data_IF_495932118521
#
_entry.id   IF_495932118521
#
_cell.length_a   1.000
_cell.length_b   1.000
_cell.length_c   1.000
_cell.angle_alpha   90.00
_cell.angle_beta   90.00
_cell.angle_gamma   90.00
#
_symmetry.space_group_name_H-M   'P 1'
#
loop_
_entity.id
_entity.type
_entity.pdbx_description
1 polymer ?
#
# COMPACT_ATOMS: atom_id res chain seq x y z
N UNK A 1 3.60 1.80 1.12
CA UNK A 1 3.49 1.26 2.89
C UNK A 1 4.77 0.17 2.19
N UNK A 2 5.53 -0.49 3.29
CA UNK A 2 6.11 -1.99 3.24
C UNK A 2 5.50 -2.78 4.53
N UNK A 3 5.52 -3.79 4.27
CA UNK A 3 4.95 -5.14 5.36
C UNK A 3 5.38 -5.43 6.54
N UNK A 4 7.33 -5.13 6.30
CA UNK A 4 7.83 -5.20 7.05
C UNK A 4 8.27 -3.62 8.22
N UNK A 5 7.52 -2.99 7.67
CA UNK A 5 7.68 -1.31 8.57
C UNK A 5 6.91 -1.50 9.69
N UNK A 6 7.50 -1.30 11.12
CA UNK A 6 6.91 -1.25 12.10
C UNK A 6 6.17 0.09 12.00
N UNK A 7 6.12 1.55 11.59
CA UNK A 7 5.42 2.21 11.52
C UNK A 7 4.12 2.37 10.27
N UNK A 8 4.70 1.54 9.89
CA UNK A 8 3.57 0.86 8.22
C UNK A 8 2.59 0.34 9.15
N UNK A 9 2.74 -0.62 10.50
CA UNK A 9 1.77 -1.47 10.96
C UNK A 9 1.20 -0.57 12.07
N UNK A 10 1.63 0.31 12.64
CA UNK A 10 1.13 1.06 13.75
C UNK A 10 0.08 2.04 12.77
N UNK A 11 0.70 2.38 11.68
CA UNK A 11 -0.09 3.53 11.09
C UNK A 11 -1.75 2.73 10.49
N UNK A 12 -1.62 1.32 10.03
CA UNK A 12 -2.80 0.93 9.27
C UNK A 12 -3.84 0.83 9.70
N UNK A 13 -4.26 0.15 11.46
CA UNK A 13 -5.45 0.03 11.94
C UNK A 13 -5.75 1.90 11.84
N UNK A 14 -4.88 3.09 11.86
CA UNK A 14 -6.02 3.97 11.86
C UNK A 14 -6.47 4.77 10.44
N UNK A 15 -5.47 3.81 9.31
CA UNK A 15 -5.82 4.22 7.87
C UNK A 15 -6.64 3.49 7.64
N UNK A 16 -6.96 2.39 7.54
CA UNK A 16 -8.18 1.79 7.67
C UNK A 16 -9.69 2.12 8.66
N UNK A 17 -9.62 2.87 9.43
CA UNK A 17 -10.59 3.81 10.46
C UNK A 17 -10.79 4.62 9.31
N UNK A 18 -9.92 5.16 9.39
CA UNK A 18 -10.05 6.76 8.36
C UNK A 18 -10.47 6.40 7.30
N UNK A 19 -10.17 5.27 6.29
CA UNK A 19 -10.36 4.93 5.25
C UNK A 19 -12.43 4.41 5.16
N UNK A 20 -13.05 4.39 6.21
CA UNK A 20 -14.41 4.26 6.34
C UNK A 20 -14.96 5.48 6.41
N UNK A 21 -14.47 6.94 6.55
CA UNK A 21 -15.20 8.19 6.65
C UNK A 21 -14.72 8.84 5.30
N UNK A 22 -13.92 8.02 3.88
CA UNK A 22 -13.25 8.63 2.40
C UNK A 22 -15.00 9.36 2.19
N UNK A 23 -13.83 10.42 1.94
CA UNK A 23 -14.67 11.01 0.68
C UNK A 23 -15.39 10.67 -0.70
N UNK A 24 -16.58 10.79 -0.90
CA UNK A 24 -17.00 10.22 -2.62
C UNK A 24 -15.97 10.86 -3.65
N UNK A 25 -15.37 11.71 -3.50
CA UNK A 25 -14.43 11.80 -4.13
C UNK A 25 -12.94 12.29 -3.91
N UNK A 26 -12.52 11.25 -3.18
CA UNK A 26 -11.41 10.74 -2.91
C UNK A 26 -11.58 8.99 -3.16
N UNK A 27 -10.12 8.51 -3.63
CA UNK A 27 -9.66 7.44 -3.99
C UNK A 27 -8.32 6.99 -2.88
N UNK A 28 -8.53 5.88 -2.06
CA UNK A 28 -7.57 5.38 -1.23
C UNK A 28 -6.75 4.27 -2.21
N UNK A 29 -5.46 4.22 -2.60
CA UNK A 29 -4.88 3.06 -3.52
C UNK A 29 -3.64 2.95 -2.45
N UNK A 30 -3.63 1.86 -2.19
CA UNK A 30 -2.15 0.89 -1.29
C UNK A 30 -0.89 0.83 -2.46
N UNK A 31 0.01 0.90 -2.06
CA UNK A 31 1.63 0.74 -3.02
C UNK A 31 2.32 0.60 -2.01
N UNK A 32 3.15 -1.15 -2.62
CA UNK A 32 3.82 -1.77 -1.26
C UNK A 32 5.08 -0.53 -1.96
N UNK A 33 6.28 -0.43 -1.66
CA UNK A 33 7.42 -0.11 -1.71
C UNK A 33 8.31 -1.23 -1.74
N UNK A 34 9.12 -1.09 -3.02
CA UNK A 34 10.28 -2.11 -3.26
C UNK A 34 11.52 -1.59 -3.32
N UNK A 35 11.95 -1.34 -2.57
CA UNK A 35 13.33 -0.66 -2.30
C UNK A 35 14.61 -1.47 -2.79
N UNK A 36 14.32 -2.82 -2.56
CA UNK A 36 15.64 -3.78 -2.71
C UNK A 36 14.88 -5.27 -3.17
N UNK A 37 15.46 -5.65 -4.05
CA UNK A 37 14.69 -7.13 -4.44
C UNK A 37 14.31 -7.77 -3.58
N UNK A 38 14.50 -8.07 -2.20
CA UNK A 38 14.26 -8.90 -0.67
C UNK A 38 12.97 -8.49 -0.71
N UNK A 39 12.79 -7.21 -0.39
CA UNK A 39 11.08 -6.97 -0.33
C UNK A 39 10.33 -7.50 -1.40
N UNK A 40 10.50 -7.56 -2.56
CA UNK A 40 9.54 -7.33 -3.61
C UNK A 40 8.81 -8.83 -3.28
N UNK A 41 9.25 -9.60 -2.52
CA UNK A 41 8.13 -10.58 -2.28
C UNK A 41 6.46 -10.62 -1.73
N UNK A 42 6.88 -9.82 -0.58
CA UNK A 42 6.01 -9.18 0.08
C UNK A 42 4.36 -8.26 -0.76
N UNK A 43 5.48 -7.36 -1.84
CA UNK A 43 5.06 -6.72 -2.55
C UNK A 43 4.29 -7.24 -3.65
N UNK A 44 4.24 -8.35 -4.00
CA UNK A 44 3.95 -9.37 -5.29
C UNK A 44 2.73 -10.05 -4.75
N UNK A 45 3.13 -10.33 -2.96
CA UNK A 45 2.00 -10.59 -2.02
C UNK A 45 0.88 -10.31 -1.91
N UNK A 46 0.95 -8.75 -1.84
CA UNK A 46 0.09 -7.97 -1.40
C UNK A 46 -1.06 -7.99 -2.72
N UNK A 47 -0.01 -7.85 -4.23
CA UNK A 47 -0.28 -7.72 -5.40
C UNK A 47 -1.79 -8.61 -5.73
N UNK A 48 -1.22 -9.63 -5.52
CA UNK A 48 -1.66 -11.40 -5.70
C UNK A 48 -2.83 -11.47 -4.91
N UNK A 49 -2.68 -11.05 -3.13
CA UNK A 49 -4.03 -11.32 -2.75
C UNK A 49 -5.15 -10.28 -3.07
N UNK A 50 -4.96 -8.92 -3.38
CA UNK A 50 -5.81 -7.84 -4.26
C UNK A 50 -6.09 -7.83 -5.45
N UNK A 51 -5.74 -8.94 -6.64
CA UNK A 51 -6.26 -9.37 -7.58
C UNK A 51 -7.13 -10.75 -7.24
N UNK A 52 -6.98 -11.71 -6.11
CA UNK A 52 -7.87 -12.50 -5.98
C UNK A 52 -8.86 -11.93 -4.84
N UNK A 53 -8.88 -10.92 -4.44
CA UNK A 53 -9.93 -10.29 -3.63
C UNK A 53 -10.11 -10.64 -2.52
N UNK A 54 -8.68 -10.95 -1.70
CA UNK A 54 -8.57 -11.45 -0.41
C UNK A 54 -7.48 -10.71 0.36
N UNK A 55 -7.57 -9.72 -0.07
CA UNK A 55 -6.64 -8.46 0.51
C UNK A 55 -7.12 -8.30 1.83
N UNK A 56 -8.29 -7.57 1.67
CA UNK A 56 -9.29 -7.66 3.13
C UNK A 56 -9.55 -8.41 4.10
N UNK A 57 -8.91 -10.01 3.87
CA UNK A 57 -9.01 -10.97 4.75
C UNK A 57 -7.60 -10.82 5.62
N UNK A 58 -6.34 -10.47 4.44
CA UNK A 58 -5.24 -11.07 4.52
C UNK A 58 -4.10 -10.60 5.40
N UNK A 59 -4.78 -8.69 4.80
CA UNK A 59 -3.15 -7.97 5.14
C UNK A 59 -3.47 -7.51 6.39
N UNK A 60 -4.39 -7.32 7.50
CA UNK A 60 -4.24 -7.36 8.93
C UNK A 60 -2.98 -8.95 9.18
N UNK A 61 -3.43 -10.15 8.70
CA UNK A 61 -2.84 -11.38 8.87
C UNK A 61 -1.42 -11.22 8.89
N UNK A 62 -1.13 -10.62 7.57
CA UNK A 62 0.50 -10.32 7.43
C UNK A 62 1.34 -9.60 8.33
N UNK A 63 0.69 -8.40 8.68
CA UNK A 63 0.72 -7.73 9.53
C UNK A 63 1.49 -8.18 10.87
N UNK A 64 -0.11 -9.06 11.56
CA UNK A 64 0.22 -9.41 12.49
C UNK A 64 1.81 -11.07 12.72
N UNK A 65 1.26 -11.52 11.49
CA UNK A 65 2.28 -12.44 11.12
C UNK A 65 4.43 -12.13 11.40
N UNK A 66 4.01 -10.96 10.34
CA UNK A 66 5.34 -10.19 10.54
C UNK A 66 5.85 -9.94 11.80
N UNK A 67 4.92 -8.69 12.79
CA UNK A 67 5.21 -7.69 13.84
C UNK A 67 4.88 -8.57 14.95
N UNK A 68 4.38 -9.52 15.31
CA UNK A 68 3.68 -9.83 16.34
C UNK A 68 4.14 -11.67 16.82
N UNK A 69 4.18 -11.78 15.79
CA UNK A 69 4.39 -13.77 15.59
C UNK A 69 5.81 -13.48 14.82
N UNK A 70 6.53 -12.59 14.32
CA UNK A 70 8.24 -13.22 13.94
C UNK A 70 7.86 -14.14 12.99
N UNK A 71 6.98 -14.60 11.77
CA UNK A 71 6.69 -15.00 11.10
C UNK A 71 7.42 -14.91 9.96
N UNK A 72 8.63 -16.04 9.53
CA UNK A 72 9.51 -15.40 8.60
C UNK A 72 9.00 -15.54 6.94
N UNK A 73 8.52 -14.54 6.22
CA UNK A 73 7.85 -14.59 4.90
C UNK A 73 8.81 -13.61 3.91
N UNK A 74 9.79 -14.62 3.50
CA UNK A 74 10.45 -14.07 2.80
C UNK A 74 10.63 -14.62 1.46
N UNK A 75 9.96 -15.51 0.94
CA UNK A 75 9.98 -16.29 -0.29
C UNK A 75 8.51 -16.76 -1.01
N UNK A 76 8.23 -17.07 -1.58
CA UNK A 76 6.86 -17.90 -2.40
C UNK A 76 6.31 -18.91 -1.61
N UNK A 77 7.42 -19.89 -1.05
CA UNK A 77 7.29 -21.26 -0.06
C UNK A 77 6.40 -20.67 1.11
N UNK A 78 7.17 -20.16 1.79
CA UNK A 78 7.03 -19.78 3.40
C UNK A 78 5.60 -18.58 3.47
N UNK A 79 5.18 -17.96 2.52
CA UNK A 79 4.25 -16.68 1.89
C UNK A 79 3.57 -17.98 1.85
N UNK A 80 3.37 -18.68 0.63
CA UNK A 80 2.32 -19.57 0.01
C UNK A 80 1.83 -20.41 0.92
N UNK A 81 2.70 -21.05 2.07
CA UNK A 81 2.35 -22.08 3.28
C UNK A 81 1.13 -21.09 4.09
N UNK A 82 1.84 -20.04 4.07
CA UNK A 82 1.01 -18.60 5.31
C UNK A 82 -0.45 -18.39 4.76
N UNK A 83 -0.36 -18.25 3.70
CA UNK A 83 -1.71 -17.97 2.93
C UNK A 83 -2.78 -19.25 2.84
N UNK A 84 -2.35 -20.39 3.16
CA UNK A 84 -2.96 -21.40 2.76
C UNK A 84 -3.44 -21.81 3.82
N UNK A 85 -2.68 -21.40 5.39
CA UNK A 85 -3.33 -21.74 6.71
C UNK A 85 -4.23 -20.83 6.68
N UNK A 86 -4.12 -19.23 6.22
CA UNK A 86 -5.38 -18.87 6.05
C UNK A 86 -6.98 -18.77 5.35
N UNK A 87 -6.54 -19.78 4.80
CA UNK A 87 -8.00 -20.30 3.87
C UNK A 87 -7.66 -20.18 2.28
N UNK A 88 -6.46 -19.11 1.83
CA UNK A 88 -6.59 -18.90 0.51
C UNK A 88 -5.70 -19.73 -0.22
N UNK A 89 -6.55 -20.20 -1.48
CA UNK A 89 -5.80 -21.54 -2.32
C UNK A 89 -4.15 -21.59 -2.90
N UNK A 90 -3.30 -21.92 -2.37
CA UNK A 90 -1.86 -21.81 -2.30
C UNK A 90 -1.32 -21.83 -3.87
N UNK A 91 -2.30 -22.63 -5.06
CA UNK A 91 -1.94 -23.01 -6.32
C UNK A 91 -2.25 -22.03 -6.94
N UNK A 92 -3.28 -21.18 -6.69
CA UNK A 92 -4.08 -20.31 -7.29
C UNK A 92 -3.54 -18.84 -7.03
N UNK A 93 -2.98 -18.54 -5.55
CA UNK A 93 -2.00 -17.71 -5.42
C UNK A 93 -0.42 -17.86 -5.92
N UNK A 94 -0.23 -18.70 -6.14
CA UNK A 94 0.95 -18.91 -6.52
C UNK A 94 1.09 -18.60 -8.57
N UNK A 95 0.39 -19.01 -8.58
CA UNK A 95 0.28 -18.55 -10.38
C UNK A 95 -0.49 -17.28 -10.10
N UNK A 96 -1.04 -15.84 -9.52
CA UNK A 96 -1.48 -15.17 -9.44
C UNK A 96 -0.36 -14.01 -9.02
N UNK A 97 0.68 -14.63 -8.27
CA UNK A 97 1.97 -13.85 -7.91
C UNK A 97 2.53 -13.94 -9.12
N UNK A 98 2.86 -15.14 -10.32
CA UNK A 98 3.71 -14.76 -10.93
C UNK A 98 3.16 -14.32 -12.12
N UNK A 99 1.53 -13.72 -12.12
CA UNK A 99 1.09 -13.44 -13.08
C UNK A 99 1.51 -12.43 -13.60
N UNK A 100 1.14 -11.70 -15.50
CA UNK A 100 1.69 -10.32 -15.90
C UNK A 100 0.88 -9.37 -15.17
N UNK A 101 -0.14 -9.80 -14.58
CA UNK A 101 -1.14 -8.49 -13.47
C UNK A 101 0.03 -8.27 -12.62
N UNK A 102 0.42 -8.81 -11.99
CA UNK A 102 1.20 -8.55 -10.61
C UNK A 102 2.92 -8.08 -11.43
N UNK A 103 3.26 -8.51 -11.93
CA UNK A 103 4.21 -8.38 -12.89
C UNK A 103 4.45 -6.99 -13.38
N UNK A 104 3.20 -6.12 -14.06
CA UNK A 104 2.73 -4.90 -14.34
C UNK A 104 2.68 -3.92 -12.78
N UNK A 105 1.92 -4.75 -12.02
CA UNK A 105 1.44 -3.54 -10.80
C UNK A 105 3.25 -3.63 -10.02
N UNK A 106 3.79 -4.27 -10.30
CA UNK A 106 5.40 -4.41 -9.37
C UNK A 106 6.05 -2.95 -10.31
N UNK A 107 6.37 -3.47 -11.66
CA UNK A 107 6.98 -2.46 -12.54
C UNK A 107 5.99 -0.88 -11.96
N UNK A 108 4.95 -0.92 -12.01
CA UNK A 108 4.05 0.47 -12.11
C UNK A 108 4.69 1.17 -10.30
N UNK A 109 4.41 0.29 -9.48
CA UNK A 109 4.88 1.03 -8.05
C UNK A 109 6.68 1.06 -7.94
N UNK A 110 7.51 0.63 -8.77
CA UNK A 110 9.00 0.61 -9.01
C UNK A 110 8.66 2.12 -9.88
N UNK A 111 8.46 2.78 -10.89
CA UNK A 111 8.22 3.14 -11.00
C UNK A 111 7.53 4.86 -10.39
N UNK A 112 6.19 4.40 -9.89
CA UNK A 112 5.80 5.52 -8.72
C UNK A 112 6.81 5.76 -7.93
N UNK A 113 7.37 5.14 -7.08
CA UNK A 113 8.58 5.27 -6.27
C UNK A 113 9.46 6.13 -6.84
N UNK A 114 10.10 6.00 -7.71
CA UNK A 114 11.39 6.70 -8.12
C UNK A 114 10.24 8.40 -8.53
N UNK A 115 9.12 8.12 -9.30
CA UNK A 115 8.47 9.51 -9.89
C UNK A 115 8.06 10.50 -9.32
N UNK A 116 7.89 10.00 -7.72
CA UNK A 116 7.41 10.85 -6.22
C UNK A 116 8.78 10.78 -5.40
N UNK A 117 9.56 10.50 -5.63
CA UNK A 117 11.18 10.36 -4.95
C UNK A 117 10.67 9.68 -3.55
N UNK A 118 10.23 9.12 -3.00
CA UNK A 118 10.02 7.66 -1.90
C UNK A 118 10.83 7.09 -1.42
N UNK A 119 11.78 7.69 -0.33
CA UNK A 119 12.92 7.01 0.51
C UNK A 119 12.83 6.74 1.87
N UNK A 120 11.12 6.23 2.34
CA UNK A 120 10.79 5.93 3.09
C UNK A 120 9.36 5.78 3.44
N UNK A 121 8.86 5.05 4.22
CA UNK A 121 7.90 4.69 4.82
C UNK A 121 7.37 4.58 6.18
N UNK A 122 6.26 4.60 6.09
CA UNK A 122 4.81 5.16 5.41
C UNK A 122 4.91 6.51 4.67
N UNK A 123 4.53 6.63 4.00
CA UNK A 123 4.60 8.04 2.54
C UNK A 123 3.39 7.81 2.06
N UNK A 124 2.52 8.95 2.20
CA UNK A 124 1.46 9.02 1.63
C UNK A 124 1.57 10.25 0.44
N UNK A 125 0.58 10.10 -0.68
CA UNK A 125 0.75 11.26 -1.84
C UNK A 125 -0.56 11.34 -2.65
N UNK A 126 -0.81 12.68 -2.33
CA UNK A 126 -2.33 13.22 -2.03
C UNK A 126 -2.26 13.76 -3.66
N UNK A 127 -3.10 13.41 -4.57
CA UNK A 127 -3.48 14.17 -5.72
C UNK A 127 -1.86 14.01 -6.93
N UNK A 128 -1.15 13.07 -6.89
CA UNK A 128 0.04 13.16 -7.66
C UNK A 128 0.86 14.23 -6.62
N UNK A 129 1.08 15.20 -5.76
CA UNK A 129 1.88 15.97 -5.87
C UNK A 129 1.84 16.58 -4.47
N UNK A 130 1.08 16.40 -3.40
CA UNK A 130 2.07 16.44 -2.15
C UNK A 130 2.41 15.25 -1.58
N UNK A 131 3.26 15.40 -0.58
CA UNK A 131 3.95 14.15 -0.18
C UNK A 131 3.71 14.41 1.41
N UNK A 132 3.16 13.28 1.84
CA UNK A 132 3.39 13.54 3.55
C UNK A 132 4.15 12.42 3.78
N UNK A 133 4.97 12.47 5.37
CA UNK A 133 5.81 11.26 5.56
C UNK A 133 6.78 12.23 6.84
N UNK A 134 7.23 11.15 7.38
CA UNK A 134 8.01 11.59 8.84
C UNK A 134 6.97 11.75 9.79
N UNK A 135 5.65 11.79 10.11
CA UNK A 135 4.76 12.01 11.22
C UNK A 135 4.20 10.72 11.61
N UNK A 136 4.13 11.25 13.07
CA UNK A 136 3.29 9.74 14.33
C UNK A 136 2.13 9.87 12.85
N UNK A 137 1.50 8.45 14.01
CA UNK A 137 0.45 7.49 12.96
C UNK A 137 -0.95 9.00 13.16
N UNK A 138 -1.36 9.37 14.49
CA UNK A 138 -2.22 10.43 14.51
C UNK A 138 -2.39 11.79 13.64
N UNK A 139 -0.84 12.07 13.79
CA UNK A 139 -0.39 13.12 13.37
C UNK A 139 -0.81 13.07 11.60
N UNK A 140 -0.17 11.75 10.95
CA UNK A 140 -0.53 11.60 9.36
C UNK A 140 -2.10 11.98 8.77
N UNK A 141 -2.59 11.37 9.90
CA UNK A 141 -4.20 11.22 9.37
C UNK A 141 -4.55 13.21 9.25
N UNK A 142 -4.43 13.62 10.47
CA UNK A 142 -4.81 14.97 10.67
C UNK A 142 -4.43 15.61 9.17
N UNK A 143 -3.18 15.17 8.86
CA UNK A 143 -2.43 16.40 8.09
C UNK A 143 -3.24 15.73 6.68
N UNK A 144 -3.53 14.31 6.40
CA UNK A 144 -3.78 14.01 5.09
C UNK A 144 -4.68 14.70 4.97
N UNK A 145 -5.97 14.94 5.81
CA UNK A 145 -7.36 15.48 5.87
C UNK A 145 -6.97 17.11 5.38
N UNK A 146 -6.29 17.47 5.67
CA UNK A 146 -5.69 18.72 5.43
C UNK A 146 -5.20 19.05 4.12
N UNK A 147 -4.57 18.81 3.80
CA UNK A 147 -3.67 17.98 2.68
C UNK A 147 -4.79 18.08 1.20
N UNK A 148 -5.68 16.85 1.61
CA UNK A 148 -7.12 16.83 0.40
C UNK A 148 -7.34 18.28 0.59
N UNK A 149 -8.25 19.15 1.65
CA UNK A 149 -8.65 19.98 1.74
C UNK A 149 -7.92 20.77 0.50
N UNK A 150 -6.50 21.19 0.26
CA UNK A 150 -5.31 21.67 0.03
C UNK A 150 -5.75 21.67 -1.45
N UNK A 151 -5.94 20.14 -1.63
CA UNK A 151 -5.79 19.35 -3.11
C UNK A 151 -7.47 19.94 -3.81
N UNK A 152 -8.33 19.73 -3.34
CA UNK A 152 -9.75 20.13 -3.43
C UNK A 152 -9.72 21.68 -4.03
N UNK A 153 -8.58 22.51 -3.34
CA UNK A 153 -8.37 24.52 -3.71
C UNK A 153 -8.15 24.77 -4.84
N UNK A 154 -7.04 23.80 -5.01
CA UNK A 154 -6.04 23.62 -5.71
C UNK A 154 -6.71 23.07 -7.58
N UNK A 155 -7.68 22.06 -7.35
CA UNK A 155 -8.21 21.55 -8.66
C UNK A 155 -8.83 23.20 -9.43
N UNK A 156 -10.16 23.90 -9.13
CA UNK A 156 -10.68 24.86 -9.31
C UNK A 156 -9.68 25.71 -10.42
N UNK A 157 -8.62 25.68 -9.98
CA UNK A 157 -7.51 26.76 -10.28
C UNK A 157 -6.36 26.48 -11.08
N UNK A 158 -6.23 24.68 -11.55
CA UNK A 158 -5.74 24.52 -12.15
C UNK A 158 -6.35 24.09 -13.87
N UNK A 159 -7.61 23.47 -13.83
CA UNK A 159 -8.20 23.76 -14.84
C UNK A 159 -8.44 24.67 -15.87
N UNK A 160 -8.71 26.21 -15.28
CA UNK A 160 -8.62 27.42 -15.63
C UNK A 160 -7.14 28.19 -16.33
N UNK A 161 -5.82 27.25 -15.69
CA UNK A 161 -4.59 27.70 -15.92
C UNK A 161 -4.34 26.82 -17.33
N UNK A 162 -4.95 25.61 -17.39
CA UNK A 162 -4.41 24.97 -18.21
C UNK A 162 -5.58 24.79 -19.81
N UNK A 163 -6.41 25.90 -19.48
CA UNK A 163 -7.38 26.11 -20.74
C UNK A 163 -7.10 27.58 -21.36
N UNK A 164 -5.92 28.18 -21.11
CA UNK A 164 -5.04 29.30 -22.08
C UNK A 164 -3.57 28.62 -22.09
#
# INVERSE_FOLDING_TARGET
FFYECSHCFHLHPLLADWAKTLPSDVQLTFVPTIFRDSTEPLARTFYALESMGKIKQMDDAIYQAIHIKQANLYDLDTIGAFVASNGVDRNKFAATYQSFTVNSKIANAKQMIRRYGINGTPTLVVDGKYVITGLQPADTIRVLNEVIAMARKAHPAEKKAKSK
#
